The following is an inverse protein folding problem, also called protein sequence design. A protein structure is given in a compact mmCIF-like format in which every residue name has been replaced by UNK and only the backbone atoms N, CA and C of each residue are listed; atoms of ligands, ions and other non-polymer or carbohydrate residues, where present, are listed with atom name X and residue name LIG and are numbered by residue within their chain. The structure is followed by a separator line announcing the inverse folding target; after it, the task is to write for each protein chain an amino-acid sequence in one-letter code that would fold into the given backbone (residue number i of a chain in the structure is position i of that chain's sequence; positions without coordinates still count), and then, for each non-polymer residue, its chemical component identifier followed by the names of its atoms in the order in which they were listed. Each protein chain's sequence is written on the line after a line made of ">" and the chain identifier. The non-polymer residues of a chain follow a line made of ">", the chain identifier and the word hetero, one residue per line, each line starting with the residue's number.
data_IF_359038955864
#
_entry.id   IF_359038955864
#
_cell.length_a   1.000
_cell.length_b   1.000
_cell.length_c   1.000
_cell.angle_alpha   90.00
_cell.angle_beta   90.00
_cell.angle_gamma   90.00
#
_symmetry.space_group_name_H-M   'P 1'
#
loop_
_entity.id
_entity.type
_entity.pdbx_description
1 polymer ?
#
# COMPACT_ATOMS: atom_id res chain seq x y z
N UNK A 1 -4.65 33.30 -4.71
CA UNK A 1 -6.25 32.12 -4.91
C UNK A 1 -5.52 31.12 -5.71
N UNK A 2 -5.61 30.07 -5.16
CA UNK A 2 -5.04 28.92 -6.72
C UNK A 2 -6.25 28.53 -6.46
N UNK A 3 -7.25 28.32 -7.83
CA UNK A 3 -8.18 27.22 -8.13
C UNK A 3 -8.05 25.90 -7.91
N UNK A 4 -9.26 25.45 -7.74
CA UNK A 4 -9.73 24.28 -7.68
C UNK A 4 -9.44 23.61 -9.01
N UNK A 5 -8.53 22.87 -9.07
CA UNK A 5 -8.30 21.90 -10.60
C UNK A 5 -9.08 21.12 -10.37
N UNK A 6 -10.21 21.25 -11.70
CA UNK A 6 -11.39 20.19 -12.26
C UNK A 6 -10.35 19.61 -13.01
N UNK A 7 -10.70 18.14 -13.12
CA UNK A 7 -10.25 17.22 -14.07
C UNK A 7 -11.40 17.07 -15.28
N UNK A 8 -11.50 17.15 -16.65
CA UNK A 8 -12.69 17.16 -17.05
C UNK A 8 -13.76 15.80 -17.24
N UNK A 9 -13.35 14.57 -16.21
CA UNK A 9 -14.01 13.50 -16.54
C UNK A 9 -13.91 12.76 -15.55
N UNK A 10 -15.24 13.16 -14.60
CA UNK A 10 -15.86 12.48 -13.45
C UNK A 10 -15.47 11.33 -12.63
N UNK A 11 -13.72 11.08 -12.24
CA UNK A 11 -13.25 10.76 -11.56
C UNK A 11 -12.99 11.30 -10.40
N UNK A 12 -14.57 11.32 -8.98
CA UNK A 12 -13.01 12.11 -8.31
C UNK A 12 -12.40 11.80 -7.46
N UNK A 13 -10.82 13.05 -7.42
CA UNK A 13 -9.76 12.78 -6.40
C UNK A 13 -10.78 12.88 -5.07
N UNK A 14 -11.43 11.80 -4.50
CA UNK A 14 -12.27 12.28 -3.54
C UNK A 14 -11.45 12.25 -2.15
N UNK A 15 -11.08 12.96 -1.67
CA UNK A 15 -10.56 13.24 -0.39
C UNK A 15 -12.12 13.00 0.49
N UNK A 16 -12.23 11.95 0.91
CA UNK A 16 -13.30 11.32 1.60
C UNK A 16 -13.64 12.15 2.83
N UNK A 17 -15.09 13.28 2.60
CA UNK A 17 -15.54 13.76 4.36
C UNK A 17 -14.53 14.45 5.02
N UNK A 18 -13.39 14.84 4.56
CA UNK A 18 -13.74 16.45 5.22
C UNK A 18 -13.27 17.59 4.61
N UNK A 19 -14.04 18.59 4.33
CA UNK A 19 -14.19 19.62 2.90
C UNK A 19 -13.31 20.28 3.69
N UNK A 20 -12.59 20.42 2.31
CA UNK A 20 -10.49 21.36 2.66
C UNK A 20 -10.71 22.51 3.65
N UNK A 21 -11.90 22.95 3.37
CA UNK A 21 -12.69 24.30 4.55
C UNK A 21 -12.48 23.98 6.17
N UNK A 22 -13.33 23.18 6.38
CA UNK A 22 -13.00 21.99 7.68
C UNK A 22 -11.78 22.44 8.74
N UNK A 23 -11.20 21.55 7.95
CA UNK A 23 -9.68 21.27 7.74
C UNK A 23 -8.87 22.41 8.15
N UNK A 24 -8.68 23.83 7.22
CA UNK A 24 -8.61 25.51 7.59
C UNK A 24 -9.18 25.78 8.85
N UNK A 25 -10.73 25.61 8.53
CA UNK A 25 -11.22 26.02 9.96
C UNK A 25 -10.17 25.95 11.27
N UNK A 26 -10.42 24.75 11.27
CA UNK A 26 -9.56 24.45 12.42
C UNK A 26 -8.38 24.66 12.90
N UNK A 27 -7.33 24.21 11.64
CA UNK A 27 -5.93 25.12 11.84
C UNK A 27 -6.32 26.60 12.34
N UNK A 28 -6.70 26.97 11.57
CA UNK A 28 -6.87 28.96 11.65
C UNK A 28 -7.61 28.93 13.15
N UNK A 29 -8.81 28.73 13.35
CA UNK A 29 -9.16 28.90 14.73
C UNK A 29 -9.54 28.14 15.86
N UNK A 30 -9.05 26.89 15.64
CA UNK A 30 -8.75 25.81 16.53
C UNK A 30 -7.34 25.93 17.26
N UNK A 31 -6.27 25.99 16.34
CA UNK A 31 -5.02 25.47 16.37
C UNK A 31 -4.21 27.12 16.51
N UNK A 32 -4.67 28.51 16.30
CA UNK A 32 -4.26 29.23 16.33
C UNK A 32 -3.11 29.53 15.02
N UNK A 33 -2.76 28.86 14.12
CA UNK A 33 -1.85 28.55 13.36
C UNK A 33 -1.50 29.72 12.49
N UNK A 34 -0.72 30.39 12.36
CA UNK A 34 -0.05 31.71 11.61
C UNK A 34 0.12 31.47 10.05
N UNK A 35 0.13 30.66 9.53
CA UNK A 35 0.32 29.84 8.40
C UNK A 35 0.06 28.43 7.71
N UNK A 36 -0.41 27.90 6.79
CA UNK A 36 -1.44 26.87 6.61
C UNK A 36 -0.53 26.64 4.87
N UNK A 37 0.10 25.35 4.99
CA UNK A 37 0.28 24.70 3.75
C UNK A 37 0.30 23.28 3.27
N UNK A 38 -0.62 22.89 2.10
CA UNK A 38 -0.86 21.45 2.01
C UNK A 38 -0.18 21.45 1.18
N UNK A 39 0.69 20.35 0.46
CA UNK A 39 0.97 19.30 -0.98
C UNK A 39 0.48 18.14 -0.69
N UNK A 40 0.50 17.52 -1.76
CA UNK A 40 0.47 15.69 -2.20
C UNK A 40 1.41 15.66 -2.01
N UNK A 41 1.03 14.49 -0.96
CA UNK A 41 2.20 13.53 -0.15
C UNK A 41 3.19 13.21 -1.37
N UNK A 42 2.67 12.01 -2.75
CA UNK A 42 3.66 11.73 -3.90
C UNK A 42 4.30 12.86 -4.09
N UNK A 43 4.09 14.29 -4.34
CA UNK A 43 5.18 14.92 -4.25
C UNK A 43 6.47 15.31 -3.52
N UNK A 44 6.08 15.38 -2.16
CA UNK A 44 6.86 15.18 -1.00
C UNK A 44 7.99 13.83 -1.19
N UNK A 45 7.56 12.82 -1.77
CA UNK A 45 8.39 11.52 -2.25
C UNK A 45 9.21 11.69 -2.95
N UNK A 46 9.00 12.66 -4.26
CA UNK A 46 9.90 13.06 -5.45
C UNK A 46 10.69 14.15 -5.10
N UNK A 47 10.50 14.95 -4.31
CA UNK A 47 11.43 16.47 -3.53
C UNK A 47 12.62 15.26 -2.59
N UNK A 48 11.96 14.70 -1.89
CA UNK A 48 13.03 13.71 -0.98
C UNK A 48 14.10 12.84 -2.12
N UNK A 49 13.52 12.25 -2.83
CA UNK A 49 14.63 11.53 -3.77
C UNK A 49 15.04 12.40 -4.82
N UNK A 50 14.78 13.84 -4.23
CA UNK A 50 15.79 14.77 -5.50
C UNK A 50 15.24 14.14 -7.19
N UNK A 51 14.13 13.57 -7.40
CA UNK A 51 13.72 13.41 -8.84
C UNK A 51 12.44 13.97 -9.76
N UNK A 52 12.86 14.78 -10.30
CA UNK A 52 11.98 16.08 -10.80
C UNK A 52 10.89 15.88 -12.18
N UNK A 53 11.02 13.95 -12.79
CA UNK A 53 10.33 13.20 -13.17
C UNK A 53 10.51 12.25 -12.44
N UNK A 54 9.24 11.71 -12.11
CA UNK A 54 9.14 10.09 -11.57
C UNK A 54 7.62 9.29 -11.35
N UNK A 55 7.35 8.14 -11.35
CA UNK A 55 6.14 7.68 -10.88
C UNK A 55 6.21 7.01 -9.67
N UNK A 56 5.26 7.94 -8.89
CA UNK A 56 5.61 7.61 -7.45
C UNK A 56 4.28 6.56 -7.03
N UNK A 57 4.37 5.80 -6.29
CA UNK A 57 3.66 4.59 -5.94
C UNK A 57 3.46 4.80 -4.62
N UNK A 58 1.93 5.64 -4.43
CA UNK A 58 2.33 5.58 -2.40
C UNK A 58 1.23 4.81 -1.73
N UNK A 59 1.85 3.71 -1.31
CA UNK A 59 1.38 2.37 -1.08
C UNK A 59 0.63 2.76 0.91
N UNK A 60 -0.32 3.20 1.33
CA UNK A 60 -0.76 3.17 2.94
C UNK A 60 -1.41 2.67 3.28
N UNK A 61 -2.20 2.57 4.45
CA UNK A 61 -2.85 1.59 5.16
C UNK A 61 -4.12 1.59 4.47
N UNK A 62 -4.97 2.75 4.11
CA UNK A 62 -5.80 2.91 3.65
C UNK A 62 -6.10 3.21 1.69
N UNK A 63 -5.48 2.57 1.52
CA UNK A 63 -4.99 2.62 -0.38
C UNK A 63 -3.63 3.04 -0.44
N UNK A 64 -4.18 2.46 -1.89
CA UNK A 64 -2.53 2.72 -2.76
C UNK A 64 -3.18 3.99 -3.78
N UNK A 65 -2.04 5.08 -4.17
CA UNK A 65 -2.35 5.66 -5.13
C UNK A 65 -1.00 6.24 -5.94
N UNK A 66 -1.30 5.38 -7.20
CA UNK A 66 -0.07 5.99 -8.27
C UNK A 66 -0.44 7.45 -9.14
N UNK A 67 0.85 8.12 -8.91
CA UNK A 67 0.56 9.76 -9.54
C UNK A 67 2.22 9.52 -10.80
N UNK A 68 1.77 10.07 -11.88
CA UNK A 68 3.11 10.39 -12.56
C UNK A 68 3.19 11.55 -12.26
N UNK A 69 4.76 11.89 -12.21
CA UNK A 69 4.92 13.67 -11.72
C UNK A 69 6.03 13.65 -13.15
N UNK A 70 6.02 14.89 -13.53
CA UNK A 70 7.20 15.50 -14.71
C UNK A 70 7.53 17.09 -14.20
N UNK A 71 8.91 17.05 -14.25
CA UNK A 71 9.30 18.79 -13.79
C UNK A 71 8.27 19.15 -12.42
N UNK A 72 8.16 18.13 -11.33
CA UNK A 72 7.43 18.65 -9.88
C UNK A 72 6.08 19.02 -10.01
N UNK A 73 5.48 18.67 -11.50
CA UNK A 73 4.29 19.06 -11.70
C UNK A 73 3.40 17.48 -11.54
N UNK A 74 2.29 17.31 -10.95
CA UNK A 74 1.84 16.25 -10.90
C UNK A 74 0.75 15.85 -12.11
N UNK A 75 0.65 15.04 -12.78
CA UNK A 75 -0.30 14.11 -14.08
C UNK A 75 -1.71 13.98 -13.33
N UNK A 76 -2.40 14.82 -12.77
CA UNK A 76 -3.23 14.05 -11.83
C UNK A 76 -4.42 13.38 -12.49
N UNK A 77 -4.85 13.94 -14.21
CA UNK A 77 -5.56 13.16 -15.07
C UNK A 77 -5.04 11.69 -15.20
N UNK A 78 -3.46 11.56 -15.39
CA UNK A 78 -3.68 9.97 -15.64
C UNK A 78 -3.32 9.23 -14.11
N UNK A 79 -3.34 9.82 -12.57
CA UNK A 79 -3.21 9.58 -11.78
C UNK A 79 -4.42 7.98 -11.23
N UNK A 80 -3.59 7.55 -10.88
CA UNK A 80 -4.54 5.73 -10.47
C UNK A 80 -4.97 5.63 -8.41
N UNK A 81 -5.85 5.20 -8.06
CA UNK A 81 -6.26 4.69 -7.06
C UNK A 81 -6.76 3.37 -7.06
N UNK A 82 -5.91 2.83 -6.00
CA UNK A 82 -6.44 1.60 -6.05
C UNK A 82 -6.78 1.50 -4.16
N UNK A 83 -7.86 0.63 -4.16
CA UNK A 83 -8.49 0.41 -2.77
C UNK A 83 -7.58 -0.69 -2.02
N UNK A 84 -6.59 -1.70 -2.63
CA UNK A 84 -5.63 -2.55 -2.33
C UNK A 84 -4.62 -1.73 -1.88
N UNK A 85 -4.65 -2.19 -0.36
CA UNK A 85 -3.37 -1.05 0.79
C UNK A 85 -3.17 -2.15 1.97
N UNK A 86 -2.50 -1.35 2.88
CA UNK A 86 -2.48 -2.28 4.57
C UNK A 86 -3.12 -2.54 4.73
N UNK A 87 -4.67 -2.14 4.56
CA UNK A 87 -5.79 -2.68 5.96
C UNK A 87 -6.17 -4.08 4.93
N UNK A 88 -6.36 -4.60 3.70
CA UNK A 88 -6.48 -5.74 2.91
C UNK A 88 -5.71 -6.52 2.87
N UNK A 89 -4.37 -6.28 3.83
CA UNK A 89 -3.26 -7.64 3.80
C UNK A 89 -3.89 -7.63 5.59
N UNK A 90 -4.15 -6.65 6.03
CA UNK A 90 -4.32 -6.77 7.87
C UNK A 90 -6.02 -7.56 7.67
N UNK A 91 -6.71 -7.79 6.98
CA UNK A 91 -7.71 -8.07 6.74
C UNK A 91 -7.62 -9.56 6.68
N UNK A 92 -7.22 -9.64 5.47
CA UNK A 92 -6.52 -11.45 4.99
C UNK A 92 -5.72 -11.93 5.73
N UNK A 93 -5.12 -11.40 6.79
CA UNK A 93 -3.75 -12.19 7.91
C UNK A 93 -4.58 -12.47 8.94
N UNK A 94 -5.90 -11.68 9.20
CA UNK A 94 -6.72 -12.15 9.95
C UNK A 94 -7.51 -13.38 10.24
N UNK A 95 -7.95 -13.53 9.38
CA UNK A 95 -8.78 -14.13 8.36
C UNK A 95 -8.27 -15.60 8.18
N UNK A 96 -6.76 -15.43 7.96
CA UNK A 96 -5.53 -16.58 7.29
C UNK A 96 -5.65 -17.05 9.01
N UNK A 97 -4.83 -16.13 9.70
CA UNK A 97 -4.41 -16.94 11.23
C UNK A 97 -5.20 -17.57 12.20
N UNK A 98 -6.70 -16.94 11.92
CA UNK A 98 -7.88 -17.47 12.50
C UNK A 98 -8.01 -18.80 11.80
N UNK A 99 -8.21 -19.22 10.74
CA UNK A 99 -8.30 -20.44 9.57
C UNK A 99 -7.58 -21.28 9.77
N UNK A 100 -6.00 -21.01 10.02
CA UNK A 100 -4.89 -21.81 9.24
C UNK A 100 -4.27 -22.34 10.94
N UNK A 101 -4.32 -20.80 11.67
CA UNK A 101 -3.32 -21.12 13.35
C UNK A 101 -4.59 -21.09 13.89
N UNK A 102 -5.15 -21.60 13.84
CA UNK A 102 -6.89 -21.54 14.66
C UNK A 102 -6.67 -20.85 16.19
N UNK A 103 -6.17 -20.07 15.85
CA UNK A 103 -5.98 -18.80 16.76
C UNK A 103 -7.50 -18.10 16.96
N UNK A 104 -7.88 -18.17 18.54
CA UNK A 104 -9.20 -17.48 18.79
C UNK A 104 -9.56 -16.40 18.76
N UNK A 105 -10.74 -15.34 17.82
CA UNK A 105 -10.77 -14.13 17.76
C UNK A 105 -11.13 -13.65 19.42
N UNK A 106 -9.36 -12.74 20.01
CA UNK A 106 -9.68 -12.30 21.13
C UNK A 106 -9.61 -10.51 20.81
N UNK A 107 -10.05 -9.62 21.85
CA UNK A 107 -10.46 -8.36 21.45
C UNK A 107 -9.54 -7.63 20.24
N UNK A 108 -10.12 -6.39 19.61
CA UNK A 108 -9.85 -6.19 18.41
C UNK A 108 -8.32 -5.74 18.85
N UNK A 109 -7.81 -4.57 19.13
CA UNK A 109 -6.71 -3.97 20.36
C UNK A 109 -5.56 -5.34 19.87
N UNK A 110 -5.89 -6.51 20.39
CA UNK A 110 -3.95 -7.25 20.65
C UNK A 110 -4.04 -7.79 19.03
N UNK A 111 -5.59 -7.79 18.17
CA UNK A 111 -5.04 -8.44 17.30
C UNK A 111 -4.86 -8.25 16.41
N UNK A 112 -4.56 -6.21 16.57
CA UNK A 112 -4.02 -5.42 15.80
C UNK A 112 -2.80 -5.51 15.83
N UNK A 113 -2.03 -5.49 17.38
CA UNK A 113 -0.59 -5.57 17.45
C UNK A 113 -0.06 -6.74 17.17
N UNK A 114 -0.58 -7.81 17.10
CA UNK A 114 -0.35 -9.52 16.72
C UNK A 114 -0.62 -9.35 14.89
N UNK A 115 -1.27 -8.64 13.87
CA UNK A 115 -1.12 -8.39 13.45
C UNK A 115 0.38 -7.66 12.63
N UNK A 116 0.53 -7.08 13.07
CA UNK A 116 1.75 -5.90 13.16
C UNK A 116 2.90 -6.76 13.16
N UNK A 117 2.99 -7.44 14.18
CA UNK A 117 3.97 -8.00 14.85
C UNK A 117 4.61 -9.20 13.67
N UNK A 118 3.42 -10.12 13.14
CA UNK A 118 3.25 -10.80 11.95
C UNK A 118 3.55 -10.34 10.92
N UNK A 119 3.55 -9.31 10.54
CA UNK A 119 3.79 -8.17 9.13
C UNK A 119 5.03 -7.93 9.46
N UNK A 120 5.68 -7.38 10.59
CA UNK A 120 7.18 -6.97 10.39
C UNK A 120 8.14 -8.20 10.61
N UNK A 121 7.66 -9.51 11.38
CA UNK A 121 8.59 -10.84 11.55
C UNK A 121 8.67 -11.67 10.43
N UNK A 122 7.59 -11.76 9.66
CA UNK A 122 7.20 -12.78 8.60
C UNK A 122 6.81 -12.27 7.02
N UNK A 123 6.45 -11.04 6.70
CA UNK A 123 5.72 -10.70 5.72
C UNK A 123 7.16 -10.08 4.82
N UNK A 124 7.34 -10.63 3.88
CA UNK A 124 7.99 -10.32 2.36
C UNK A 124 7.25 -10.33 1.07
N UNK A 125 8.07 -9.49 0.03
CA UNK A 125 7.50 -9.56 -1.12
C UNK A 125 8.49 -10.54 -2.01
N UNK A 126 8.21 -11.71 -2.07
CA UNK A 126 8.75 -12.13 -3.55
C UNK A 126 9.19 -11.93 -4.84
N UNK A 127 10.75 -12.18 -5.17
CA UNK A 127 11.14 -11.91 -6.04
C UNK A 127 10.07 -12.58 -7.29
N UNK A 128 10.11 -13.69 -7.42
CA UNK A 128 8.95 -14.84 -8.15
C UNK A 128 8.90 -15.89 -6.83
N UNK A 129 7.16 -15.63 -6.62
CA UNK A 129 6.68 -16.24 -6.08
C UNK A 129 6.17 -17.83 -5.99
N UNK A 130 6.08 -18.14 -7.33
CA UNK A 130 5.87 -19.68 -7.84
C UNK A 130 7.21 -20.31 -6.97
N UNK A 131 8.38 -20.03 -7.29
CA UNK A 131 9.92 -20.26 -7.19
C UNK A 131 9.71 -20.57 -5.37
N UNK A 132 9.28 -19.58 -4.92
CA UNK A 132 9.53 -18.95 -3.56
C UNK A 132 8.24 -20.31 -2.77
N UNK A 133 7.27 -20.24 -3.30
CA UNK A 133 6.39 -21.12 -2.71
C UNK A 133 6.76 -22.70 -3.02
N UNK A 134 7.40 -23.27 -4.03
CA UNK A 134 7.78 -24.53 -4.58
C UNK A 134 8.75 -24.71 -3.62
N UNK A 135 9.77 -23.88 -2.71
CA UNK A 135 10.82 -23.99 -2.16
C UNK A 135 10.00 -23.97 -0.20
N UNK A 136 9.01 -23.32 0.05
CA UNK A 136 8.38 -23.43 1.29
C UNK A 136 7.97 -24.98 1.32
N UNK A 137 6.81 -25.18 0.32
CA UNK A 137 6.07 -27.08 0.16
C UNK A 137 7.34 -27.81 0.62
N UNK A 138 8.33 -27.69 -0.26
CA UNK A 138 9.62 -28.79 -0.34
C UNK A 138 10.32 -28.38 1.72
N UNK A 139 10.28 -27.37 2.19
CA UNK A 139 10.58 -27.29 3.60
C UNK A 139 9.89 -28.33 4.29
N UNK A 140 8.55 -27.63 4.38
CA UNK A 140 7.63 -28.48 4.79
C UNK A 140 7.21 -29.78 4.63
N UNK A 141 7.03 -30.16 3.36
CA UNK A 141 7.24 -31.64 3.50
C UNK A 141 8.61 -32.36 4.11
N UNK A 142 9.45 -31.98 3.87
CA UNK A 142 10.62 -32.52 4.83
C UNK A 142 10.65 -32.63 6.32
N UNK A 143 9.72 -31.70 6.41
CA UNK A 143 9.37 -31.75 8.08
C UNK A 143 9.84 -30.51 8.84
N UNK A 144 10.03 -29.32 7.97
CA UNK A 144 11.04 -27.95 8.25
C UNK A 144 9.97 -27.18 8.42
N UNK A 145 8.71 -27.75 9.46
CA UNK A 145 7.34 -26.89 9.51
C UNK A 145 7.95 -25.19 9.70
N UNK A 146 7.00 -24.18 9.33
CA UNK A 146 7.36 -22.44 9.79
C UNK A 146 6.68 -22.93 10.82
N UNK A 147 7.26 -22.07 12.19
CA UNK A 147 6.54 -22.03 13.27
C UNK A 147 6.81 -20.80 13.86
N UNK A 148 5.71 -19.49 14.37
CA UNK A 148 5.74 -18.74 14.63
C UNK A 148 5.15 -18.44 16.13
N UNK A 149 6.35 -17.33 17.17
CA UNK A 149 6.08 -17.63 18.75
C UNK A 149 5.14 -16.37 18.64
N UNK A 150 3.88 -16.38 18.84
CA UNK A 150 2.83 -15.40 19.69
C UNK A 150 3.48 -14.13 20.84
N UNK A 151 3.09 -12.73 21.06
CA UNK A 151 3.54 -11.98 21.66
C UNK A 151 3.34 -12.63 23.26
N UNK A 152 2.50 -13.53 23.57
CA UNK A 152 2.15 -14.22 24.95
C UNK A 152 3.28 -15.69 25.02
N UNK A 153 3.91 -16.02 23.59
CA UNK A 153 4.75 -16.92 24.47
C UNK A 153 4.07 -18.32 23.25
N UNK A 154 2.74 -18.22 23.28
CA UNK A 154 2.67 -19.55 22.17
C UNK A 154 3.29 -19.73 21.26
N UNK A 155 3.35 -20.94 20.73
CA UNK A 155 4.03 -21.16 19.18
C UNK A 155 2.82 -21.63 19.14
N UNK A 156 2.82 -21.42 17.08
CA UNK A 156 2.06 -21.69 16.73
C UNK A 156 2.39 -22.29 14.85
N UNK A 157 2.33 -23.42 14.66
CA UNK A 157 2.78 -23.75 13.49
C UNK A 157 1.93 -23.28 12.38
N UNK A 158 2.70 -23.07 11.09
CA UNK A 158 1.86 -22.21 10.02
C UNK A 158 1.83 -23.44 8.86
N UNK A 159 0.85 -23.86 8.76
CA UNK A 159 0.38 -25.02 7.24
C UNK A 159 0.99 -24.05 6.04
N UNK A 160 0.83 -22.72 5.71
CA UNK A 160 0.74 -22.18 4.64
C UNK A 160 2.04 -21.23 4.45
N UNK A 161 2.97 -20.43 3.64
CA UNK A 161 3.42 -19.38 4.09
C UNK A 161 3.00 -18.06 4.21
N UNK A 162 1.87 -17.78 4.72
CA UNK A 162 1.53 -16.31 5.19
C UNK A 162 1.96 -15.31 4.96
N UNK A 163 3.20 -15.02 5.22
CA UNK A 163 4.23 -13.98 5.02
C UNK A 163 4.52 -13.75 3.04
N UNK A 164 4.30 -15.07 2.53
CA UNK A 164 4.48 -14.93 1.47
C UNK A 164 3.32 -14.32 0.22
N UNK A 165 2.24 -15.08 0.67
CA UNK A 165 0.64 -14.83 0.53
C UNK A 165 0.64 -13.65 0.47
N UNK A 166 0.50 -13.05 1.75
CA UNK A 166 0.20 -11.58 2.15
C UNK A 166 1.20 -10.36 1.52
N UNK A 167 2.27 -10.82 1.09
CA UNK A 167 3.10 -9.70 0.14
C UNK A 167 2.81 -9.80 -1.12
N UNK A 168 1.89 -11.02 -1.90
CA UNK A 168 1.50 -10.96 -2.93
C UNK A 168 0.27 -10.71 -3.15
N UNK A 169 -0.51 -10.60 -2.06
CA UNK A 169 -2.06 -9.75 -2.05
C UNK A 169 -2.08 -8.65 -2.85
N UNK A 170 -0.92 -7.91 -2.73
CA UNK A 170 -0.62 -6.26 -3.34
C UNK A 170 -0.22 -6.30 -4.74
N UNK A 171 -0.18 -7.64 -5.26
CA UNK A 171 0.63 -7.90 -6.80
C UNK A 171 -0.74 -8.47 -7.28
N UNK A 172 -1.39 -9.59 -6.77
CA UNK A 172 -2.33 -10.67 -7.36
C UNK A 172 -3.51 -10.13 -6.35
N UNK A 173 -4.73 -9.49 -6.36
CA UNK A 173 -5.69 -9.41 -5.97
C UNK A 173 -6.87 -10.43 -5.93
N UNK A 174 -6.71 -11.35 -7.16
CA UNK A 174 -7.18 -12.32 -7.16
C UNK A 174 -7.16 -13.22 -6.23
N UNK A 175 -6.28 -13.17 -5.12
CA UNK A 175 -6.13 -14.03 -3.70
C UNK A 175 -7.69 -13.56 -3.18
N UNK A 176 -7.69 -12.13 -2.78
CA UNK A 176 -9.12 -11.57 -1.88
C UNK A 176 -10.53 -11.93 -3.17
N UNK A 177 -10.47 -12.05 -3.84
CA UNK A 177 -11.08 -12.99 -4.79
C UNK A 177 -11.91 -11.39 -5.75
N UNK A 178 -11.22 -10.23 -6.06
CA UNK A 178 -11.02 -8.70 -6.47
C UNK A 178 -10.97 -9.28 -7.90
N UNK A 179 -11.36 -8.46 -8.79
CA UNK A 179 -11.28 -8.53 -10.00
C UNK A 179 -10.49 -6.95 -10.29
N UNK A 180 -9.94 -6.84 -9.76
CA UNK A 180 -8.61 -5.63 -9.51
C UNK A 180 -7.59 -5.59 -10.20
N UNK A 181 -6.56 -5.03 -10.72
CA UNK A 181 -5.15 -5.39 -11.30
C UNK A 181 -4.36 -4.56 -9.71
N UNK A 182 -3.87 -5.46 -9.78
CA UNK A 182 -2.34 -5.56 -8.84
C UNK A 182 -1.81 -4.21 -8.85
N UNK A 183 -0.21 -3.74 -8.26
CA UNK A 183 0.67 -2.50 -8.20
C UNK A 183 1.49 -2.47 -9.51
N UNK A 184 1.43 -3.60 -9.82
CA UNK A 184 2.38 -3.33 -11.17
C UNK A 184 1.65 -3.57 -12.45
N UNK A 185 -0.14 -3.46 -12.18
CA UNK A 185 -0.74 -3.46 -13.78
C UNK A 185 -0.88 -1.94 -13.30
N UNK A 186 -1.67 -1.37 -12.27
CA UNK A 186 -1.57 -0.34 -11.67
C UNK A 186 -0.70 1.04 -12.90
N UNK A 187 0.57 0.44 -12.28
CA UNK A 187 2.15 1.58 -12.55
C UNK A 187 2.04 1.50 -13.97
N UNK A 188 1.82 0.00 -14.51
CA UNK A 188 1.96 0.12 -16.01
C UNK A 188 1.00 0.72 -16.81
N UNK A 189 -0.13 0.39 -16.47
CA UNK A 189 -1.40 1.52 -17.19
C UNK A 189 -1.75 2.79 -16.59
N UNK A 190 -0.38 3.33 -15.80
CA UNK A 190 -0.50 4.85 -15.31
C UNK A 190 0.55 5.13 -16.64
N UNK A 191 1.76 4.78 -16.76
CA UNK A 191 2.79 4.91 -17.45
C UNK A 191 2.12 5.08 -19.29
N UNK A 192 1.58 3.57 -19.32
CA UNK A 192 0.75 3.46 -20.64
C UNK A 192 0.10 4.88 -20.96
N UNK A 193 -0.78 5.50 -20.35
CA UNK A 193 -1.81 6.28 -20.34
C UNK A 193 -0.66 8.05 -21.08
N UNK A 194 0.30 8.24 -20.12
CA UNK A 194 1.26 8.86 -20.49
C UNK A 194 1.62 9.35 -21.76
N UNK A 195 2.01 10.65 -22.29
CA UNK A 195 2.56 10.54 -23.47
C UNK A 195 3.86 9.98 -23.69
N UNK A 196 4.24 9.41 -24.84
CA UNK A 196 5.65 8.58 -25.25
C UNK A 196 6.38 9.01 -25.11
N UNK A 197 6.75 10.17 -24.90
CA UNK A 197 7.77 11.33 -24.68
C UNK A 197 8.53 11.04 -22.81
N UNK A 198 7.25 10.76 -22.14
CA UNK A 198 7.65 10.87 -20.71
C UNK A 198 7.57 9.65 -20.18
N UNK A 199 7.67 8.66 -20.82
CA UNK A 199 7.23 7.40 -20.28
C UNK A 199 8.96 6.73 -20.23
N UNK A 200 9.98 7.05 -20.85
CA UNK A 200 11.26 7.01 -20.47
C UNK A 200 11.52 7.39 -18.86
N UNK A 201 11.39 9.18 -18.82
CA UNK A 201 11.71 9.49 -17.55
C UNK A 201 11.20 9.02 -16.48
N UNK A 202 9.93 8.83 -16.36
CA UNK A 202 8.46 7.91 -15.23
C UNK A 202 9.15 6.69 -15.13
N UNK A 203 9.77 6.10 -15.50
CA UNK A 203 10.50 4.47 -15.75
C UNK A 203 12.03 4.62 -15.20
N UNK A 204 12.64 5.47 -15.30
CA UNK A 204 13.73 5.66 -14.79
C UNK A 204 13.69 6.07 -13.13
N UNK A 205 13.06 6.93 -13.21
CA UNK A 205 12.78 7.57 -11.57
C UNK A 205 11.27 6.77 -11.19
N UNK A 206 11.69 5.71 -10.95
CA UNK A 206 10.71 5.15 -10.18
C UNK A 206 11.19 5.29 -8.26
N UNK A 207 10.80 6.33 -7.45
CA UNK A 207 11.13 6.43 -6.02
C UNK A 207 9.36 5.32 -5.51
N UNK A 208 9.60 4.16 -5.49
CA UNK A 208 8.94 3.52 -4.42
C UNK A 208 8.51 3.78 -3.38
N UNK A 209 7.82 4.72 -3.23
CA UNK A 209 7.45 5.11 -1.61
C UNK A 209 6.77 4.06 -1.10
N UNK A 210 6.87 3.00 -0.62
CA UNK A 210 6.41 1.99 0.10
C UNK A 210 6.54 2.55 1.14
N UNK A 211 5.08 3.08 2.09
CA UNK A 211 5.16 3.51 3.48
C UNK A 211 4.66 2.00 4.13
N UNK A 212 5.48 1.21 4.12
CA UNK A 212 5.03 -0.02 5.64
C UNK A 212 5.45 0.34 6.56
N UNK A 213 3.74 0.15 7.38
CA UNK A 213 3.96 0.45 8.50
C UNK A 213 4.41 2.01 9.32
N UNK A 214 3.90 3.01 9.42
CA UNK A 214 3.90 3.72 10.53
C UNK A 214 2.27 3.29 11.59
N UNK A 215 2.92 3.49 12.78
CA UNK A 215 2.22 3.28 14.33
C UNK A 215 0.97 3.28 14.34
#
# INVERSE_FOLDING_TARGET
>A
MTEPLYASNGQRYQNSKRSPQRQLSHVFESLSAPAYYTTLPALLSTYAANLPTALVIDSGFAGTATVPIYEHTPIRCRARRNEISGQAIDDWLQLALVREAGLEQQSTNVWEDVIRLFKFERCLVAGDFEKELKEWTRREEAGEGETWELPDGRRVRLDRPLGLWAGEVLLNPGILGLDTGGLQHDAFNVVRRCDKALREGLLEGIPCLLVSATD
#
